data_IF_828490489026
#
_entry.id   IF_828490489026
#
_cell.length_a   1.000
_cell.length_b   1.000
_cell.length_c   1.000
_cell.angle_alpha   90.00
_cell.angle_beta   90.00
_cell.angle_gamma   90.00
#
_symmetry.space_group_name_H-M   'P 1'
#
loop_
_entity.id
_entity.type
_entity.pdbx_description
1 polymer ?
#
# COMPACT_ATOMS: atom_id res chain seq x y z
N UNK A 1 -23.30 28.98 4.57
CA UNK A 1 -23.17 28.17 2.79
C UNK A 1 -22.18 27.31 2.84
N UNK A 2 -21.97 26.83 3.92
CA UNK A 2 -22.85 25.05 4.03
C UNK A 2 -23.00 24.39 2.62
N UNK A 3 -21.97 23.83 2.48
CA UNK A 3 -22.35 22.56 1.18
C UNK A 3 -20.73 21.89 1.19
N UNK A 4 -20.83 20.58 0.99
CA UNK A 4 -20.08 20.28 0.65
C UNK A 4 -18.43 19.45 1.21
N UNK A 5 -18.68 19.10 2.51
CA UNK A 5 -17.58 17.93 2.73
C UNK A 5 -18.57 16.90 2.69
N UNK A 6 -18.77 15.65 1.87
CA UNK A 6 -19.09 14.57 1.56
C UNK A 6 -18.17 13.91 1.29
N UNK A 7 -17.73 13.42 2.87
CA UNK A 7 -16.87 12.57 2.88
C UNK A 7 -17.32 10.91 2.33
N UNK A 8 -16.57 10.02 1.21
CA UNK A 8 -16.77 9.27 0.93
C UNK A 8 -17.13 8.28 1.65
N UNK A 9 -18.86 7.44 2.22
CA UNK A 9 -18.57 6.42 2.93
C UNK A 9 -17.91 5.33 3.06
N UNK A 10 -17.31 5.07 4.42
CA UNK A 10 -16.06 3.45 4.27
C UNK A 10 -17.28 2.58 4.29
N UNK A 11 -18.31 2.60 4.65
CA UNK A 11 -19.24 1.79 5.48
C UNK A 11 -19.27 0.36 4.16
N UNK A 12 -19.47 0.88 2.61
CA UNK A 12 -19.61 -0.18 1.81
C UNK A 12 -18.01 -0.95 1.42
N UNK A 13 -16.60 -0.30 1.70
CA UNK A 13 -15.52 -0.68 1.86
C UNK A 13 -15.56 -1.53 2.98
N UNK A 14 -15.70 -1.41 4.02
CA UNK A 14 -15.54 -2.05 5.65
C UNK A 14 -17.02 -3.42 5.05
N UNK A 15 -17.96 -3.47 4.69
CA UNK A 15 -19.06 -4.60 4.11
C UNK A 15 -17.92 -5.72 3.55
N UNK A 16 -17.55 -5.19 2.35
CA UNK A 16 -16.42 -5.88 1.73
C UNK A 16 -15.42 -6.58 2.02
N UNK A 17 -14.82 -5.84 3.04
CA UNK A 17 -13.96 -6.80 3.55
C UNK A 17 -14.52 -7.94 4.74
N UNK A 18 -15.35 -7.34 5.20
CA UNK A 18 -16.51 -8.34 6.44
C UNK A 18 -16.72 -9.78 5.80
N UNK A 19 -17.45 -9.14 4.26
CA UNK A 19 -17.66 -10.63 3.64
C UNK A 19 -16.43 -11.41 2.89
N UNK A 20 -15.64 -11.18 2.61
CA UNK A 20 -13.98 -11.75 2.40
C UNK A 20 -13.32 -12.25 3.60
N UNK A 21 -14.17 -12.40 5.02
CA UNK A 21 -13.57 -12.77 5.91
C UNK A 21 -14.39 -13.74 6.45
N UNK A 22 -15.78 -13.55 6.52
CA UNK A 22 -16.89 -14.61 6.96
C UNK A 22 -16.34 -16.16 6.08
N UNK A 23 -16.48 -16.92 7.58
CA UNK A 23 -16.75 -18.24 7.26
C UNK A 23 -17.14 -18.43 5.79
N UNK A 24 -17.41 -18.90 4.84
CA UNK A 24 -18.41 -19.28 3.85
C UNK A 24 -19.38 -19.86 4.22
N UNK A 25 -20.64 -19.43 4.47
CA UNK A 25 -22.22 -20.12 4.86
C UNK A 25 -22.33 -21.31 3.55
N UNK A 26 -22.42 -22.48 4.09
CA UNK A 26 -22.50 -23.42 2.52
C UNK A 26 -23.26 -22.81 1.45
N UNK A 27 -23.22 -22.86 0.19
CA UNK A 27 -23.51 -22.26 -0.77
C UNK A 27 -24.83 -23.02 -0.75
N UNK A 28 -25.78 -22.07 -1.44
CA UNK A 28 -27.36 -22.38 -2.03
C UNK A 28 -27.14 -24.03 -3.40
N UNK A 29 -28.15 -24.24 -3.24
CA UNK A 29 -28.15 -25.12 -5.16
C UNK A 29 -29.55 -24.82 -5.64
N UNK A 30 -29.08 -24.83 -6.65
CA UNK A 30 -29.95 -24.40 -7.46
C UNK A 30 -30.01 -25.45 -9.04
N UNK A 31 -31.71 -25.19 -9.54
CA UNK A 31 -31.69 -26.02 -10.66
C UNK A 31 -31.92 -25.02 -11.63
N UNK A 32 -31.78 -25.05 -12.75
CA UNK A 32 -31.80 -24.91 -14.02
C UNK A 32 -32.90 -26.00 -14.55
N UNK A 33 -34.30 -25.22 -14.92
CA UNK A 33 -35.19 -25.76 -15.61
C UNK A 33 -35.96 -24.93 -16.10
N UNK A 34 -36.44 -24.65 -17.63
CA UNK A 34 -37.53 -23.88 -17.94
C UNK A 34 -36.09 -22.52 -18.44
N UNK A 35 -35.03 -22.69 -18.27
CA UNK A 35 -34.34 -21.29 -18.32
C UNK A 35 -34.29 -20.20 -17.06
N UNK A 36 -34.84 -21.08 -16.00
CA UNK A 36 -35.05 -20.04 -14.87
C UNK A 36 -34.49 -20.87 -13.55
N UNK A 37 -33.03 -20.49 -12.49
CA UNK A 37 -32.99 -21.04 -11.67
C UNK A 37 -33.95 -20.82 -10.62
N UNK A 38 -33.92 -21.92 -10.15
CA UNK A 38 -35.22 -22.60 -8.65
C UNK A 38 -34.39 -23.00 -7.25
N UNK A 39 -34.05 -22.39 -6.15
CA UNK A 39 -33.29 -23.32 -5.22
C UNK A 39 -34.43 -24.57 -5.17
N UNK A 40 -33.24 -25.52 -4.51
CA UNK A 40 -33.84 -26.87 -3.63
C UNK A 40 -33.36 -26.76 -2.18
N UNK A 41 -34.12 -27.53 -1.67
CA UNK A 41 -33.35 -27.74 -0.26
C UNK A 41 -32.27 -28.95 0.20
N UNK A 42 -30.94 -28.43 -0.68
CA UNK A 42 -29.96 -28.80 -0.39
C UNK A 42 -28.84 -27.94 -0.14
N UNK A 43 -27.56 -28.10 -0.11
CA UNK A 43 -26.39 -27.22 0.56
C UNK A 43 -25.16 -27.71 -0.30
N UNK A 44 -24.19 -27.26 -1.06
CA UNK A 44 -22.89 -26.87 -1.40
C UNK A 44 -21.81 -26.36 -0.79
N UNK A 45 -20.54 -26.71 -0.92
CA UNK A 45 -19.41 -25.91 -0.57
C UNK A 45 -19.44 -24.26 -0.93
N UNK A 46 -20.24 -23.96 -2.29
CA UNK A 46 -20.45 -22.39 -2.69
C UNK A 46 -21.68 -22.93 -3.71
N UNK A 47 -21.74 -21.93 -3.83
CA UNK A 47 -23.06 -21.63 -4.66
C UNK A 47 -22.88 -22.41 -6.20
N UNK A 48 -23.97 -23.45 -6.05
CA UNK A 48 -24.13 -24.79 -7.27
C UNK A 48 -25.28 -24.43 -7.85
N UNK A 49 -25.25 -24.21 -9.35
CA UNK A 49 -26.46 -24.26 -10.38
C UNK A 49 -26.19 -25.79 -10.60
N UNK A 50 -27.19 -26.30 -10.97
CA UNK A 50 -27.01 -27.79 -11.35
C UNK A 50 -27.86 -27.77 -13.22
N UNK A 51 -27.58 -28.27 -13.98
CA UNK A 51 -28.12 -28.15 -15.17
C UNK A 51 -28.26 -29.36 -15.94
N UNK A 52 -29.25 -29.44 -16.56
CA UNK A 52 -29.82 -31.27 -17.19
C UNK A 52 -28.60 -31.60 -17.79
N UNK A 53 -28.19 -32.55 -17.12
CA UNK A 53 -27.46 -33.67 -17.44
C UNK A 53 -27.63 -34.55 -19.30
N UNK A 54 -28.51 -34.49 -19.70
CA UNK A 54 -28.74 -34.46 -21.26
C UNK A 54 -28.20 -33.80 -22.05
N UNK A 55 -28.03 -32.62 -21.82
CA UNK A 55 -27.23 -31.36 -22.47
C UNK A 55 -25.66 -31.94 -22.42
N UNK A 56 -25.13 -32.31 -20.96
CA UNK A 56 -23.81 -32.10 -20.74
C UNK A 56 -23.05 -34.17 -20.82
N UNK A 57 -22.17 -34.46 -22.19
CA UNK A 57 -21.74 -35.73 -21.87
C UNK A 57 -20.66 -35.74 -20.68
N UNK A 58 -20.87 -36.68 -19.88
CA UNK A 58 -20.10 -36.90 -18.47
C UNK A 58 -19.45 -38.18 -19.00
N UNK A 59 -17.74 -38.01 -19.07
CA UNK A 59 -16.90 -39.64 -19.07
C UNK A 59 -16.07 -39.66 -18.27
N UNK A 60 -15.28 -40.57 -17.53
CA UNK A 60 -14.11 -40.59 -17.73
C UNK A 60 -13.09 -40.86 -18.35
N UNK A 61 -11.89 -39.79 -18.29
CA UNK A 61 -10.27 -40.00 -18.96
C UNK A 61 -9.09 -40.12 -18.32
N UNK A 62 -8.34 -41.19 -18.57
CA UNK A 62 -7.19 -41.91 -18.66
C UNK A 62 -6.06 -40.76 -18.46
N UNK A 63 -6.05 -39.87 -17.25
CA UNK A 63 -5.00 -38.79 -17.34
C UNK A 63 -4.04 -38.92 -16.58
N UNK A 64 -2.93 -39.59 -16.51
CA UNK A 64 -1.73 -40.38 -15.81
C UNK A 64 -0.52 -38.77 -15.36
N UNK A 65 -0.99 -37.77 -15.57
CA UNK A 65 -0.06 -36.50 -15.35
C UNK A 65 -0.05 -36.24 -14.30
N UNK A 66 0.85 -35.30 -13.71
CA UNK A 66 1.19 -35.05 -12.07
C UNK A 66 0.36 -33.69 -11.78
N UNK A 67 0.48 -33.02 -13.01
CA UNK A 67 -0.29 -31.45 -13.01
C UNK A 67 -1.75 -31.46 -13.08
N UNK A 68 -2.36 -30.99 -12.71
CA UNK A 68 -4.16 -30.05 -13.10
C UNK A 68 -3.81 -29.57 -14.41
N UNK A 69 -2.42 -29.16 -14.37
CA UNK A 69 -2.62 -28.17 -16.24
C UNK A 69 -2.26 -28.94 -17.45
N UNK A 70 -1.40 -29.99 -16.97
CA UNK A 70 -1.00 -30.98 -17.96
C UNK A 70 -2.35 -31.56 -18.41
N UNK A 71 -2.93 -32.30 -17.51
CA UNK A 71 -4.41 -33.01 -17.34
C UNK A 71 -5.37 -32.36 -18.23
N UNK A 72 -4.98 -30.87 -17.90
CA UNK A 72 -6.38 -29.94 -18.96
C UNK A 72 -5.62 -29.58 -20.32
N UNK A 73 -4.39 -29.79 -20.66
CA UNK A 73 -3.89 -29.80 -21.94
C UNK A 73 -4.09 -30.67 -22.74
N UNK A 74 -4.32 -31.93 -22.00
CA UNK A 74 -4.15 -33.85 -22.80
C UNK A 74 -5.12 -33.94 -22.45
N UNK A 75 -6.37 -33.37 -21.90
CA UNK A 75 -7.79 -33.76 -22.21
C UNK A 75 -8.55 -34.04 -23.37
N UNK A 76 -8.38 -32.72 -24.57
CA UNK A 76 -8.86 -32.90 -25.70
C UNK A 76 -8.28 -34.08 -26.65
N UNK A 77 -6.98 -34.18 -26.53
CA UNK A 77 -6.50 -35.63 -27.05
C UNK A 77 -7.09 -37.40 -26.33
N UNK A 78 -7.28 -37.15 -25.02
CA UNK A 78 -7.63 -38.19 -24.45
C UNK A 78 -9.08 -38.77 -24.73
N UNK A 79 -10.37 -37.66 -25.14
CA UNK A 79 -11.65 -37.92 -25.30
C UNK A 79 -11.87 -38.03 -26.69
N UNK A 80 -11.12 -37.98 -27.75
CA UNK A 80 -11.15 -37.11 -28.80
C UNK A 80 -11.93 -38.18 -29.78
N UNK A 81 -11.82 -39.62 -29.55
CA UNK A 81 -12.36 -40.98 -29.97
C UNK A 81 -13.40 -41.74 -29.32
N UNK A 82 -14.03 -40.29 -28.19
CA UNK A 82 -15.04 -40.80 -27.77
C UNK A 82 -16.09 -39.72 -27.65
N UNK A 83 -16.17 -38.55 -28.58
CA UNK A 83 -17.09 -37.62 -28.79
C UNK A 83 -17.45 -38.07 -30.48
N UNK A 84 -18.38 -37.03 -30.57
CA UNK A 84 -18.72 -36.84 -31.94
C UNK A 84 -18.57 -35.93 -33.00
N UNK A 85 -18.67 -34.76 -32.02
CA UNK A 85 -17.74 -33.26 -32.27
C UNK A 85 -16.32 -33.52 -32.41
N UNK A 86 -15.54 -31.79 -33.43
CA UNK A 86 -14.58 -32.37 -32.65
C UNK A 86 -13.90 -31.37 -31.25
N UNK A 87 -12.95 -31.91 -30.66
CA UNK A 87 -12.99 -31.31 -29.55
C UNK A 87 -12.43 -29.67 -29.53
N UNK A 88 -12.26 -29.00 -30.46
CA UNK A 88 -12.08 -27.61 -30.16
C UNK A 88 -13.21 -26.87 -30.67
N UNK A 89 -14.45 -27.89 -31.09
CA UNK A 89 -15.52 -27.28 -31.44
C UNK A 89 -17.00 -26.94 -29.97
N UNK A 90 -16.50 -27.93 -28.78
CA UNK A 90 -16.56 -28.03 -28.17
C UNK A 90 -16.17 -27.47 -26.24
N UNK A 91 -16.89 -27.32 -25.17
CA UNK A 91 -16.10 -26.89 -24.35
C UNK A 91 -16.15 -28.25 -23.06
N UNK A 92 -14.88 -28.29 -22.97
CA UNK A 92 -14.40 -29.15 -22.32
C UNK A 92 -13.81 -28.55 -20.87
N UNK A 93 -14.76 -29.37 -19.64
CA UNK A 93 -14.32 -29.53 -18.50
C UNK A 93 -13.45 -30.20 -17.66
N UNK A 94 -12.41 -30.30 -17.11
CA UNK A 94 -11.62 -31.21 -16.34
C UNK A 94 -12.67 -31.50 -14.38
N UNK A 95 -13.08 -32.58 -14.07
CA UNK A 95 -13.93 -33.10 -12.87
C UNK A 95 -12.57 -33.28 -12.05
N UNK A 96 -13.14 -34.09 -10.88
CA UNK A 96 -12.67 -34.77 -9.48
C UNK A 96 -12.33 -36.01 -10.11
N UNK A 97 -11.67 -37.19 -9.94
CA UNK A 97 -11.00 -38.15 -9.94
C UNK A 97 -12.18 -39.10 -9.55
N UNK A 98 -12.58 -39.85 -10.49
CA UNK A 98 -13.09 -41.40 -10.19
C UNK A 98 -12.51 -42.31 -9.16
N UNK A 99 -13.50 -43.04 -8.42
CA UNK A 99 -13.60 -44.16 -7.91
C UNK A 99 -12.34 -45.31 -8.60
N UNK A 100 -12.82 -45.26 -9.76
CA UNK A 100 -11.41 -45.81 -10.47
C UNK A 100 -10.54 -45.73 -11.49
N UNK A 101 -9.97 -43.99 -10.88
CA UNK A 101 -8.88 -43.68 -10.79
C UNK A 101 -8.53 -43.13 -12.05
N UNK A 102 -9.98 -43.08 -12.78
CA UNK A 102 -10.24 -41.89 -14.00
C UNK A 102 -10.61 -40.50 -13.82
N UNK A 103 -10.38 -39.33 -14.57
CA UNK A 103 -11.12 -38.45 -13.95
C UNK A 103 -12.14 -37.63 -14.36
N UNK A 104 -13.15 -37.34 -14.34
CA UNK A 104 -14.61 -36.91 -15.05
C UNK A 104 -14.03 -36.19 -15.74
N UNK A 105 -14.82 -35.95 -17.15
CA UNK A 105 -14.58 -34.94 -18.42
C UNK A 105 -15.78 -35.09 -18.19
N UNK A 106 -15.97 -33.23 -18.50
CA UNK A 106 -17.78 -32.77 -18.90
C UNK A 106 -17.29 -32.59 -20.36
N UNK A 107 -18.12 -32.37 -21.22
CA UNK A 107 -18.29 -31.92 -22.82
C UNK A 107 -19.60 -31.75 -22.69
N UNK A 108 -19.68 -29.98 -23.53
CA UNK A 108 -21.08 -29.59 -23.68
C UNK A 108 -20.80 -28.43 -24.80
N UNK A 109 -22.04 -28.28 -25.58
CA UNK A 109 -21.73 -27.07 -26.60
C UNK A 109 -21.95 -25.56 -25.68
N UNK A 110 -20.32 -24.73 -26.18
CA UNK A 110 -20.17 -23.26 -25.54
C UNK A 110 -21.44 -22.59 -25.65
N UNK A 111 -22.44 -22.94 -26.53
CA UNK A 111 -23.51 -21.96 -27.19
C UNK A 111 -24.62 -22.27 -25.73
N UNK A 112 -24.89 -23.47 -25.16
CA UNK A 112 -25.43 -23.80 -23.81
C UNK A 112 -24.81 -23.09 -22.93
N UNK A 113 -23.80 -23.69 -22.53
CA UNK A 113 -22.96 -23.08 -21.32
C UNK A 113 -22.95 -21.18 -21.77
N UNK A 114 -22.87 -20.61 -22.20
CA UNK A 114 -22.95 -19.16 -22.56
C UNK A 114 -24.54 -18.79 -22.06
N UNK A 115 -25.66 -19.37 -22.58
CA UNK A 115 -26.89 -19.40 -22.11
C UNK A 115 -26.94 -19.30 -20.41
N UNK A 116 -26.29 -20.98 -20.00
CA UNK A 116 -26.56 -20.93 -18.55
C UNK A 116 -25.93 -19.98 -17.75
N UNK A 117 -24.71 -19.21 -18.10
CA UNK A 117 -24.03 -18.27 -17.45
C UNK A 117 -24.65 -17.14 -17.77
N UNK A 118 -25.90 -16.33 -18.60
CA UNK A 118 -26.59 -15.61 -18.66
C UNK A 118 -27.85 -15.56 -17.93
N UNK A 119 -28.01 -16.61 -17.66
CA UNK A 119 -29.45 -17.42 -17.18
C UNK A 119 -28.70 -17.11 -15.43
N UNK A 120 -27.65 -17.69 -14.69
CA UNK A 120 -27.21 -17.42 -13.65
C UNK A 120 -27.05 -16.05 -13.72
N UNK A 121 -26.14 -15.20 -14.14
CA UNK A 121 -25.69 -13.34 -13.86
C UNK A 121 -27.12 -13.07 -13.93
N UNK A 122 -28.39 -13.60 -14.46
CA UNK A 122 -29.25 -12.82 -14.71
C UNK A 122 -30.02 -13.24 -12.95
N UNK A 123 -30.14 -14.24 -12.48
CA UNK A 123 -30.73 -14.65 -11.13
C UNK A 123 -29.59 -14.32 -10.22
N UNK A 124 -28.62 -13.72 -10.30
CA UNK A 124 -27.51 -13.11 -9.12
C UNK A 124 -26.74 -14.52 -8.91
N UNK A 125 -26.58 -15.29 -9.47
CA UNK A 125 -26.01 -16.24 -9.01
C UNK A 125 -24.69 -16.53 -10.05
N UNK A 126 -23.90 -15.62 -10.58
CA UNK A 126 -22.97 -14.95 -10.98
C UNK A 126 -21.76 -16.12 -11.46
N UNK A 127 -21.18 -16.04 -9.32
CA UNK A 127 -20.51 -16.65 -9.07
C UNK A 127 -20.21 -18.21 -8.99
N UNK A 128 -22.10 -18.35 -9.55
CA UNK A 128 -21.99 -20.10 -9.12
C UNK A 128 -20.91 -20.94 -9.50
N UNK A 129 -20.84 -22.01 -9.34
CA UNK A 129 -20.37 -23.53 -9.61
C UNK A 129 -21.55 -24.34 -10.90
N UNK A 130 -21.05 -24.47 -12.24
CA UNK A 130 -22.25 -25.12 -12.82
C UNK A 130 -21.91 -26.46 -12.98
N UNK A 131 -22.69 -27.22 -12.70
CA UNK A 131 -22.09 -28.45 -12.61
C UNK A 131 -23.50 -29.36 -13.48
N UNK A 132 -23.51 -30.87 -14.06
CA UNK A 132 -24.66 -31.84 -14.47
C UNK A 132 -25.24 -32.11 -13.07
N UNK A 133 -26.67 -31.79 -13.28
CA UNK A 133 -27.63 -32.54 -12.36
C UNK A 133 -27.40 -33.66 -11.94
N UNK A 134 -27.16 -34.55 -12.58
CA UNK A 134 -27.11 -36.21 -12.15
C UNK A 134 -26.26 -36.55 -11.26
N UNK A 135 -24.54 -35.54 -11.62
CA UNK A 135 -24.02 -35.76 -10.64
C UNK A 135 -24.18 -34.85 -9.12
N UNK A 136 -25.07 -34.57 -8.70
CA UNK A 136 -25.62 -34.31 -7.69
C UNK A 136 -26.27 -35.56 -6.73
N UNK A 137 -26.36 -36.71 -6.93
CA UNK A 137 -26.77 -37.82 -6.65
C UNK A 137 -25.53 -38.58 -5.71
N UNK A 138 -25.79 -39.13 -4.92
CA UNK A 138 -24.57 -39.70 -4.18
C UNK A 138 -24.30 -40.52 -5.17
N UNK A 139 -22.95 -41.06 -5.01
CA UNK A 139 -22.63 -42.09 -5.94
C UNK A 139 -22.81 -43.51 -5.27
N UNK A 140 -23.20 -44.34 -5.98
CA UNK A 140 -23.43 -45.66 -5.71
C UNK A 140 -22.62 -46.54 -5.33
N UNK A 141 -22.75 -48.11 -4.48
CA UNK A 141 -21.78 -48.90 -4.23
C UNK A 141 -21.58 -50.00 -6.17
N UNK A 142 -20.20 -50.26 -6.37
CA UNK A 142 -20.04 -51.15 -6.91
C UNK A 142 -20.82 -52.01 -7.41
N UNK A 143 -21.44 -51.92 -8.90
CA UNK A 143 -22.78 -52.71 -9.10
C UNK A 143 -24.73 -52.25 -9.61
N UNK A 144 -24.49 -51.02 -8.49
CA UNK A 144 -25.23 -50.18 -8.87
C UNK A 144 -25.95 -48.90 -8.80
N UNK A 145 -26.81 -48.46 -9.60
CA UNK A 145 -27.05 -47.22 -10.07
C UNK A 145 -27.80 -46.14 -8.88
N UNK A 146 -27.31 -45.48 -8.75
CA UNK A 146 -28.31 -44.01 -7.84
C UNK A 146 -29.47 -43.25 -8.80
N UNK A 147 -30.69 -43.18 -8.36
CA UNK A 147 -31.60 -42.82 -9.56
C UNK A 147 -32.68 -41.94 -8.95
N UNK A 148 -32.43 -40.85 -9.40
CA UNK A 148 -33.78 -39.95 -8.96
C UNK A 148 -34.71 -39.45 -10.37
N UNK A 149 -35.84 -39.88 -10.02
CA UNK A 149 -36.82 -39.62 -10.67
C UNK A 149 -37.74 -38.09 -11.07
N UNK A 150 -38.13 -37.44 -11.83
CA UNK A 150 -38.18 -35.76 -12.18
C UNK A 150 -39.29 -36.12 -12.81
N UNK A 151 -40.55 -36.26 -12.50
CA UNK A 151 -42.10 -36.33 -13.11
C UNK A 151 -41.45 -37.93 -14.53
N UNK A 152 -41.08 -37.80 -15.98
CA UNK A 152 -40.80 -38.32 -16.56
C UNK A 152 -39.08 -38.66 -16.78
N UNK A 153 -38.50 -37.84 -16.45
CA UNK A 153 -37.16 -37.62 -16.94
C UNK A 153 -36.24 -38.54 -15.73
N UNK A 154 -35.46 -38.97 -15.43
CA UNK A 154 -34.82 -39.82 -14.48
C UNK A 154 -32.90 -39.54 -14.72
N UNK A 155 -32.40 -39.55 -13.72
CA UNK A 155 -31.60 -39.23 -13.40
C UNK A 155 -30.89 -40.36 -12.89
N UNK A 156 -29.47 -40.54 -13.78
CA UNK A 156 -28.53 -41.70 -13.16
C UNK A 156 -26.94 -41.34 -12.76
N UNK A 157 -26.76 -41.83 -11.89
CA UNK A 157 -25.29 -41.86 -10.96
C UNK A 157 -24.84 -43.53 -11.15
N UNK A 158 -23.16 -43.22 -11.52
CA UNK A 158 -22.77 -44.61 -12.35
C UNK A 158 -21.25 -44.69 -11.18
N UNK A 159 -20.91 -46.11 -10.94
CA UNK A 159 -20.15 -46.41 -9.69
C UNK A 159 -19.17 -45.78 -10.26
N UNK A 160 -18.59 -45.11 -11.43
CA UNK A 160 -17.36 -44.98 -11.97
C UNK A 160 -17.21 -43.46 -11.88
N UNK A 161 -18.55 -42.96 -10.94
CA UNK A 161 -18.18 -41.48 -11.04
C UNK A 161 -18.80 -40.89 -12.24
N UNK A 162 -19.14 -41.37 -13.51
CA UNK A 162 -20.09 -40.49 -14.23
C UNK A 162 -21.59 -40.98 -14.29
N UNK A 163 -22.39 -39.88 -14.96
CA UNK A 163 -24.11 -39.91 -14.39
C UNK A 163 -24.60 -39.18 -16.11
N UNK A 164 -26.00 -39.91 -16.09
CA UNK A 164 -26.68 -39.34 -17.42
C UNK A 164 -28.15 -38.95 -17.30
N UNK A 165 -28.75 -38.52 -17.73
CA UNK A 165 -30.15 -38.11 -17.71
C UNK A 165 -30.81 -38.46 -19.11
N UNK A 166 -32.25 -38.96 -18.67
CA UNK A 166 -32.73 -39.51 -20.13
C UNK A 166 -34.25 -39.76 -20.04
N UNK A 167 -35.12 -39.46 -20.51
CA UNK A 167 -36.58 -39.74 -20.62
C UNK A 167 -36.84 -41.24 -19.83
N UNK A 168 -37.69 -41.43 -19.43
CA UNK A 168 -38.29 -42.70 -19.20
C UNK A 168 -38.03 -43.74 -20.45
N UNK A 169 -38.40 -43.84 -21.17
CA UNK A 169 -38.40 -44.67 -22.36
C UNK A 169 -36.82 -45.10 -22.56
N UNK A 170 -35.88 -44.12 -22.93
CA UNK A 170 -34.72 -44.34 -23.32
C UNK A 170 -33.55 -44.64 -22.39
N UNK A 171 -34.36 -44.27 -20.68
CA UNK A 171 -33.58 -44.74 -19.66
C UNK A 171 -33.70 -46.08 -19.56
N UNK A 172 -34.68 -46.89 -19.89
CA UNK A 172 -35.48 -47.99 -19.68
C UNK A 172 -34.12 -49.01 -20.88
N UNK A 173 -34.44 -48.43 -21.78
CA UNK A 173 -33.20 -48.85 -22.96
C UNK A 173 -31.59 -49.08 -22.61
N UNK A 174 -31.40 -47.85 -22.37
CA UNK A 174 -30.32 -47.72 -21.53
C UNK A 174 -29.52 -48.88 -20.24
N UNK A 175 -30.34 -49.04 -19.48
CA UNK A 175 -30.25 -49.50 -17.89
C UNK A 175 -30.42 -51.12 -18.66
N UNK A 176 -31.35 -51.03 -19.39
CA UNK A 176 -31.61 -52.98 -19.94
C UNK A 176 -29.96 -53.18 -21.06
N UNK A 177 -29.66 -52.49 -21.76
CA UNK A 177 -28.11 -52.30 -22.48
C UNK A 177 -26.63 -52.69 -21.33
N UNK A 178 -27.24 -51.92 -20.40
CA UNK A 178 -25.95 -52.13 -18.90
C UNK A 178 -26.44 -53.53 -18.64
N UNK A 179 -27.16 -54.54 -18.63
CA UNK A 179 -27.37 -55.60 -18.26
C UNK A 179 -28.19 -55.52 -16.81
N UNK A 180 -28.95 -54.75 -16.37
CA UNK A 180 -30.46 -54.50 -15.89
C UNK A 180 -29.74 -54.16 -14.53
N UNK A 181 -28.61 -53.50 -14.09
CA UNK A 181 -28.23 -53.08 -12.82
C UNK A 181 -29.30 -52.45 -11.85
N UNK A 182 -28.71 -53.18 -10.09
CA UNK A 182 -29.56 -52.54 -9.55
C UNK A 182 -29.87 -51.30 -9.22
N UNK A 183 -31.16 -50.43 -9.05
CA UNK A 183 -31.33 -49.43 -8.85
C UNK A 183 -31.53 -48.46 -7.54
N UNK A 184 -30.83 -47.29 -6.53
CA UNK A 184 -31.51 -47.16 -5.69
C UNK A 184 -31.88 -46.14 -5.95
N UNK A 185 -33.22 -45.34 -5.47
CA UNK A 185 -33.55 -44.26 -5.84
C UNK A 185 -33.28 -43.34 -4.41
N UNK A 186 -32.56 -42.58 -4.96
CA UNK A 186 -31.74 -41.53 -4.18
C UNK A 186 -32.24 -40.33 -4.56
N UNK A 187 -32.70 -39.60 -3.36
CA UNK A 187 -33.05 -37.66 -3.82
C UNK A 187 -31.59 -37.04 -3.46
N UNK A 188 -31.73 -35.46 -3.87
CA UNK A 188 -30.31 -35.13 -3.45
C UNK A 188 -29.85 -34.75 -1.85
N UNK A 189 -30.30 -35.46 -1.20
CA UNK A 189 -29.92 -35.63 0.42
C UNK A 189 -30.42 -34.28 0.97
N UNK A 190 -29.90 -34.61 2.35
CA UNK A 190 -29.95 -33.29 3.11
C UNK A 190 -27.88 -33.22 3.57
N UNK A 191 -27.45 -34.01 3.11
CA UNK A 191 -26.27 -33.75 3.29
C UNK A 191 -25.70 -32.73 1.74
N UNK A 192 -24.42 -32.00 2.19
CA UNK A 192 -23.70 -30.81 1.56
C UNK A 192 -23.15 -32.07 0.17
N UNK A 193 -23.60 -31.61 -1.38
CA UNK A 193 -23.60 -32.14 -2.38
C UNK A 193 -21.67 -31.79 -2.76
N UNK A 194 -20.93 -32.96 -3.11
CA UNK A 194 -19.48 -32.61 -3.38
C UNK A 194 -19.59 -31.71 -5.29
N UNK A 195 -18.72 -30.91 -5.22
CA UNK A 195 -18.36 -30.74 -6.67
C UNK A 195 -17.62 -31.58 -7.41
N UNK A 196 -18.60 -32.65 -8.22
CA UNK A 196 -18.09 -33.35 -8.61
C UNK A 196 -16.70 -32.78 -10.39
N UNK A 197 -17.71 -32.41 -10.40
CA UNK A 197 -17.42 -31.15 -12.16
C UNK A 197 -17.74 -29.99 -12.03
N UNK A 198 -16.94 -29.23 -12.04
CA UNK A 198 -17.28 -27.56 -12.50
C UNK A 198 -16.91 -27.00 -13.79
N UNK A 199 -18.08 -27.02 -14.59
CA UNK A 199 -17.71 -26.35 -15.62
C UNK A 199 -17.67 -25.10 -16.20
N UNK A 200 -17.49 -24.54 -15.11
CA UNK A 200 -16.82 -22.84 -14.84
C UNK A 200 -15.68 -22.63 -15.18
N UNK A 201 -14.71 -23.23 -15.84
CA UNK A 201 -13.16 -23.33 -16.08
C UNK A 201 -12.97 -22.68 -18.08
N UNK A 202 -11.97 -22.69 -18.60
CA UNK A 202 -11.21 -22.06 -19.83
C UNK A 202 -11.85 -20.75 -19.99
N UNK A 203 -12.70 -20.20 -20.83
CA UNK A 203 -13.30 -18.93 -21.35
C UNK A 203 -14.83 -18.67 -20.58
N UNK A 204 -14.86 -19.79 -20.08
CA UNK A 204 -16.29 -19.61 -18.83
C UNK A 204 -15.87 -19.79 -17.49
N UNK A 205 -14.53 -19.45 -17.22
CA UNK A 205 -14.03 -19.23 -15.84
C UNK A 205 -14.94 -18.32 -15.22
N UNK A 206 -15.04 -18.47 -14.09
CA UNK A 206 -15.50 -16.98 -13.01
C UNK A 206 -14.36 -16.06 -13.20
N UNK A 207 -14.86 -15.09 -13.29
CA UNK A 207 -14.41 -13.74 -13.63
C UNK A 207 -13.92 -13.66 -11.71
N UNK A 208 -12.56 -13.43 -11.54
CA UNK A 208 -11.35 -13.36 -9.93
C UNK A 208 -12.20 -12.47 -9.55
N UNK A 209 -13.39 -12.50 -8.74
CA UNK A 209 -13.43 -12.14 -7.31
C UNK A 209 -12.82 -11.81 -6.51
N UNK A 210 -11.90 -11.30 -6.16
CA UNK A 210 -10.72 -10.98 -5.31
C UNK A 210 -9.46 -10.78 -5.41
N UNK A 211 -8.71 -10.34 -4.96
CA UNK A 211 -7.06 -9.96 -4.97
C UNK A 211 -6.35 -11.23 -4.86
N UNK A 212 -5.60 -11.55 -5.09
CA UNK A 212 -4.92 -13.12 -4.87
C UNK A 212 -4.22 -13.09 -3.36
N UNK A 213 -4.51 -14.04 -2.99
CA UNK A 213 -3.48 -14.30 -1.56
C UNK A 213 -2.40 -13.47 -1.35
N UNK A 214 -1.51 -13.35 -2.62
CA UNK A 214 -0.39 -12.13 -2.73
C UNK A 214 -0.61 -10.85 -2.76
N UNK A 215 -1.83 -10.46 -3.97
CA UNK A 215 -1.70 -9.20 -3.65
C UNK A 215 -2.40 -8.78 -1.80
N UNK A 216 -3.58 -9.36 -1.63
CA UNK A 216 -4.06 -9.20 -0.02
C UNK A 216 -2.98 -9.24 1.01
N UNK A 217 -1.72 -9.52 0.58
CA UNK A 217 -0.21 -9.70 1.38
C UNK A 217 -0.06 -8.32 1.61
N UNK A 218 0.59 -7.94 -0.25
CA UNK A 218 0.78 -7.08 -0.54
C UNK A 218 0.45 -5.73 -0.19
N UNK A 219 -1.15 -5.97 -0.15
CA UNK A 219 -2.06 -4.33 0.04
C UNK A 219 -1.64 -4.49 2.05
N UNK A 220 -1.77 -5.70 2.39
CA UNK A 220 -1.80 -5.23 4.08
C UNK A 220 -0.55 -4.20 4.18
N UNK A 221 0.88 -4.98 3.53
CA UNK A 221 2.17 -4.05 3.75
C UNK A 221 2.49 -2.77 3.23
N UNK A 222 1.35 -2.46 2.18
CA UNK A 222 1.63 -1.56 1.73
C UNK A 222 0.32 -0.34 2.75
N UNK A 223 -0.59 -0.97 3.40
CA UNK A 223 -1.13 -0.09 4.27
C UNK A 223 -0.75 0.11 5.78
N UNK A 224 -0.11 -0.87 6.07
CA UNK A 224 0.45 -0.65 7.01
C UNK A 224 1.82 0.33 7.07
N UNK A 225 2.86 0.25 6.42
CA UNK A 225 3.90 1.38 5.95
C UNK A 225 2.97 2.77 5.86
N UNK A 226 2.36 3.16 4.70
CA UNK A 226 1.48 4.26 4.90
C UNK A 226 0.94 4.73 6.64
N UNK A 227 0.16 3.87 7.16
CA UNK A 227 0.21 4.00 9.03
C UNK A 227 1.56 4.62 9.58
N UNK A 228 2.32 3.58 9.26
CA UNK A 228 3.62 4.03 9.74
C UNK A 228 4.33 5.33 9.48
N UNK A 229 3.96 5.68 8.44
CA UNK A 229 4.56 7.05 7.80
C UNK A 229 3.95 7.89 8.58
N UNK A 230 2.59 7.55 8.72
CA UNK A 230 1.04 8.77 9.14
C UNK A 230 1.46 8.76 10.50
N UNK A 231 2.19 8.20 11.16
CA UNK A 231 2.41 7.76 12.49
C UNK A 231 3.84 8.79 12.97
N UNK A 232 5.03 8.42 12.30
CA UNK A 232 6.27 9.08 12.34
C UNK A 232 5.85 10.92 11.73
N UNK A 233 5.13 10.98 10.66
CA UNK A 233 5.32 12.62 10.30
C UNK A 233 4.18 13.16 11.31
N UNK A 234 3.09 12.57 11.94
CA UNK A 234 2.30 13.51 13.23
C UNK A 234 3.18 13.64 14.39
N UNK A 235 4.11 12.39 14.75
CA UNK A 235 4.81 12.50 15.99
C UNK A 235 6.21 13.28 16.10
N UNK A 236 6.71 13.78 14.45
CA UNK A 236 7.35 14.59 14.05
C UNK A 236 6.66 16.13 14.63
N UNK A 237 6.42 16.62 13.70
CA UNK A 237 5.25 17.96 14.07
C UNK A 237 5.28 18.28 15.05
N UNK A 238 4.35 17.15 16.28
CA UNK A 238 4.25 17.51 17.75
C UNK A 238 5.87 17.67 18.53
N UNK A 239 6.68 17.22 17.90
CA UNK A 239 7.91 17.60 18.23
C UNK A 239 8.74 18.46 18.02
N UNK A 240 8.27 19.03 17.12
CA UNK A 240 8.76 19.82 16.13
C UNK A 240 7.97 21.22 17.21
N UNK A 241 7.10 21.49 17.29
CA UNK A 241 6.25 22.09 17.97
C UNK A 241 6.59 22.38 19.08
N UNK A 242 6.74 21.11 20.12
CA UNK A 242 6.99 21.37 21.14
C UNK A 242 8.28 21.99 21.51
N UNK A 243 9.20 21.53 20.72
CA UNK A 243 11.22 22.28 21.04
C UNK A 243 10.77 23.59 20.59
N UNK A 244 9.80 24.33 19.46
CA UNK A 244 9.93 25.81 18.85
C UNK A 244 9.01 26.24 20.37
N UNK A 245 8.05 25.95 20.59
CA UNK A 245 7.04 26.39 21.54
C UNK A 245 7.88 26.98 23.05
N UNK A 246 8.82 25.71 23.20
CA UNK A 246 10.18 25.80 24.86
C UNK A 246 11.41 26.86 23.91
N UNK A 247 11.58 26.71 22.97
CA UNK A 247 12.52 28.08 22.42
C UNK A 247 11.83 29.23 22.47
N UNK A 248 10.74 29.60 22.15
CA UNK A 248 10.37 30.86 22.36
C UNK A 248 10.20 31.07 24.08
N UNK A 249 9.70 30.62 24.71
CA UNK A 249 9.33 30.62 26.00
C UNK A 249 10.72 30.89 26.85
N UNK A 250 11.62 30.47 26.54
CA UNK A 250 13.38 30.81 26.87
C UNK A 250 13.86 31.72 26.52
N UNK A 251 13.81 31.75 24.75
CA UNK A 251 14.02 33.13 24.45
C UNK A 251 13.14 34.69 24.99
N UNK A 252 11.98 35.10 25.49
CA UNK A 252 11.35 35.78 25.56
C UNK A 252 12.04 35.78 27.12
N UNK A 253 11.95 34.90 27.94
CA UNK A 253 12.60 34.80 29.31
C UNK A 253 14.02 35.74 29.43
N UNK A 254 14.81 35.19 28.36
CA UNK A 254 16.15 35.77 28.08
C UNK A 254 15.59 37.78 27.69
N UNK A 255 15.29 37.61 27.08
CA UNK A 255 14.55 38.88 26.21
C UNK A 255 14.20 39.78 27.66
N UNK A 256 13.29 39.50 28.32
CA UNK A 256 12.98 40.37 29.93
C UNK A 256 13.99 40.47 30.70
N UNK A 257 14.77 39.37 30.93
CA UNK A 257 15.61 39.33 31.58
C UNK A 257 16.85 40.47 31.27
N UNK A 258 17.21 41.09 29.88
CA UNK A 258 17.98 41.02 29.45
C UNK A 258 18.18 42.53 28.46
N UNK A 259 16.81 42.95 28.24
CA UNK A 259 16.23 44.24 27.47
C UNK A 259 14.68 44.43 28.55
N UNK A 260 14.83 44.84 29.73
CA UNK A 260 13.33 45.09 30.19
C UNK A 260 12.50 46.41 29.54
N UNK A 261 11.13 46.30 29.18
CA UNK A 261 10.09 46.89 28.33
C UNK A 261 10.29 46.60 27.07
N UNK A 262 11.26 46.10 26.09
CA UNK A 262 11.34 45.92 24.90
C UNK A 262 10.77 45.07 24.05
N UNK A 263 10.16 43.95 25.00
CA UNK A 263 8.57 43.26 24.32
C UNK A 263 7.59 42.85 26.14
N UNK A 264 6.80 43.22 24.97
CA UNK A 264 5.46 42.99 25.90
C UNK A 264 4.56 41.67 25.46
N UNK A 265 4.62 41.09 24.43
CA UNK A 265 3.98 40.13 23.63
C UNK A 265 4.14 38.55 24.21
N UNK A 266 3.42 37.98 23.54
CA UNK A 266 3.37 36.57 23.47
C UNK A 266 3.92 35.56 23.10
N UNK A 267 3.69 36.03 21.46
CA UNK A 267 4.05 35.41 20.32
C UNK A 267 5.44 35.68 20.09
N UNK A 268 6.03 33.86 19.87
CA UNK A 268 7.66 33.93 19.88
C UNK A 268 7.84 34.38 18.40
N UNK A 269 7.04 34.45 17.37
CA UNK A 269 7.60 35.13 16.35
C UNK A 269 8.12 36.56 16.56
N UNK A 270 7.29 36.90 16.96
CA UNK A 270 7.64 38.43 17.66
C UNK A 270 8.97 38.93 18.52
N UNK A 271 9.06 38.28 19.40
CA UNK A 271 10.33 38.06 20.50
C UNK A 271 11.39 37.86 19.25
N UNK A 272 11.34 36.71 18.88
CA UNK A 272 12.33 36.87 17.74
C UNK A 272 12.84 37.70 16.83
N UNK A 273 11.95 38.28 16.50
CA UNK A 273 12.29 39.76 15.51
C UNK A 273 13.01 40.75 16.69
N UNK A 274 12.10 41.23 17.78
CA UNK A 274 12.73 42.49 18.78
C UNK A 274 14.06 41.67 19.13
N UNK A 275 14.73 40.31 19.28
CA UNK A 275 15.74 39.61 19.64
C UNK A 275 16.92 40.35 18.53
N UNK A 276 16.56 39.68 17.03
CA UNK A 276 17.33 40.34 15.83
C UNK A 276 17.64 41.79 15.79
N UNK A 277 16.34 42.87 16.22
CA UNK A 277 16.85 44.05 16.18
C UNK A 277 17.71 44.80 17.49
N UNK A 278 18.27 43.97 18.51
CA UNK A 278 18.48 43.78 19.93
C UNK A 278 20.06 43.73 19.99
N UNK A 279 20.29 42.50 18.51
CA UNK A 279 21.51 41.99 18.10
C UNK A 279 22.37 42.59 17.19
N UNK A 280 23.75 43.29 17.85
CA UNK A 280 24.00 43.84 16.80
C UNK A 280 24.44 42.97 15.52
N UNK A 281 23.64 43.49 14.44
CA UNK A 281 24.33 42.76 13.33
C UNK A 281 25.24 42.21 13.06
N UNK A 282 25.62 40.89 13.19
CA UNK A 282 27.49 40.43 13.09
C UNK A 282 27.46 40.47 11.34
N UNK A 283 27.36 41.19 10.51
CA UNK A 283 28.22 41.28 9.66
C UNK A 283 29.51 40.04 9.64
N UNK A 284 29.83 39.18 8.59
CA UNK A 284 31.05 38.22 8.45
C UNK A 284 32.57 39.05 8.17
N UNK A 285 32.36 40.37 9.28
CA UNK A 285 33.89 42.01 9.27
C UNK A 285 34.52 40.95 10.01
N UNK A 286 36.37 40.97 9.81
CA UNK A 286 37.10 40.28 10.28
C UNK A 286 37.22 40.83 11.34
N UNK A 287 37.97 40.73 12.54
CA UNK A 287 37.99 41.12 13.72
C UNK A 287 38.62 42.42 13.73
N UNK A 288 37.70 43.48 14.43
CA UNK A 288 37.83 44.85 14.50
C UNK A 288 39.33 45.26 14.53
N UNK A 289 39.64 46.18 13.54
CA UNK A 289 41.21 46.20 13.91
C UNK A 289 41.72 47.52 14.88
N UNK A 290 40.72 47.97 15.53
CA UNK A 290 40.76 49.40 16.64
C UNK A 290 41.48 48.10 18.06
N UNK A 291 41.26 47.21 18.58
CA UNK A 291 41.49 47.34 19.78
C UNK A 291 42.84 46.64 19.48
N UNK A 292 43.37 45.65 18.65
CA UNK A 292 44.45 45.39 18.54
C UNK A 292 45.49 46.24 18.16
N UNK A 293 45.20 47.59 17.53
CA UNK A 293 46.09 48.59 17.26
C UNK A 293 46.10 49.27 18.01
N UNK A 294 44.90 49.85 19.39
CA UNK A 294 45.03 50.87 20.49
C UNK A 294 46.13 50.09 21.15
N UNK A 295 45.68 48.36 21.83
CA UNK A 295 46.29 47.64 22.85
C UNK A 295 48.28 48.16 22.35
N UNK A 296 48.54 47.69 21.22
CA UNK A 296 49.84 47.77 20.49
C UNK A 296 50.72 49.35 20.83
N UNK A 297 49.64 50.59 20.03
CA UNK A 297 50.34 51.99 20.40
C UNK A 297 50.36 52.03 21.56
N UNK A 298 49.41 51.89 22.83
CA UNK A 298 48.95 51.99 24.44
C UNK A 298 50.20 51.19 25.00
N UNK A 299 50.82 50.47 24.50
CA UNK A 299 51.99 49.94 25.04
C UNK A 299 53.13 50.31 24.68
N UNK A 300 53.38 50.40 23.39
CA UNK A 300 54.78 51.77 22.79
C UNK A 300 54.52 53.30 23.36
N UNK A 301 53.71 53.36 23.49
CA UNK A 301 53.67 54.81 24.24
C UNK A 301 53.50 54.37 25.97
N UNK A 302 53.67 53.94 26.44
CA UNK A 302 53.66 53.45 27.88
C UNK A 302 54.92 54.26 28.59
N UNK A 303 56.19 54.11 27.85
CA UNK A 303 57.33 54.90 28.53
C UNK A 303 57.43 55.99 28.38
N UNK A 304 56.61 57.18 27.80
CA UNK A 304 56.08 58.36 27.30
C UNK A 304 55.25 58.88 28.33
N UNK A 305 54.92 58.40 29.43
CA UNK A 305 53.82 58.65 30.03
C UNK A 305 53.88 59.76 31.13
N UNK A 306 55.09 60.39 30.97
CA UNK A 306 54.99 61.48 31.75
C UNK A 306 55.36 63.06 30.37
N UNK A 307 56.08 62.59 28.91
CA UNK A 307 56.18 63.32 28.14
C UNK A 307 54.84 63.39 27.58
N UNK A 308 54.50 63.24 27.26
CA UNK A 308 52.94 63.31 26.33
C UNK A 308 51.67 62.59 27.01
N UNK A 309 50.33 64.00 27.12
CA UNK A 309 49.02 63.76 27.53
C UNK A 309 48.68 63.66 26.32
N UNK A 310 47.47 62.69 26.23
CA UNK A 310 46.73 62.29 24.87
C UNK A 310 45.19 63.10 25.70
N UNK A 311 44.69 64.00 24.63
CA UNK A 311 43.73 64.58 25.12
C UNK A 311 42.09 63.91 24.04
N UNK A 312 42.94 63.47 23.11
CA UNK A 312 41.69 63.27 22.51
C UNK A 312 42.37 61.46 21.81
N UNK A 313 41.22 60.11 21.27
CA UNK A 313 41.62 59.20 20.32
C UNK A 313 40.77 58.93 19.30
N UNK A 314 40.82 58.96 17.96
CA UNK A 314 39.87 58.95 16.73
C UNK A 314 40.31 57.58 16.06
N UNK A 315 39.41 56.97 15.85
CA UNK A 315 39.69 55.97 14.71
C UNK A 315 39.16 56.39 13.67
N UNK A 316 39.80 55.94 12.36
CA UNK A 316 39.26 55.80 10.90
C UNK A 316 39.32 54.13 11.23
N UNK A 317 37.80 53.49 10.73
CA UNK A 317 38.11 52.54 10.10
C UNK A 317 38.41 52.36 8.43
N UNK A 318 38.11 53.35 7.88
CA UNK A 318 38.45 53.46 6.33
C UNK A 318 40.32 53.14 6.30
N UNK A 319 40.98 53.94 7.03
CA UNK A 319 42.34 54.24 6.90
C UNK A 319 43.18 53.19 7.99
N UNK A 320 42.55 52.26 8.48
CA UNK A 320 43.22 52.00 9.45
C UNK A 320 43.75 51.91 10.93
N UNK A 321 43.40 53.52 11.22
CA UNK A 321 45.05 54.62 11.79
C UNK A 321 43.78 54.91 13.00
N UNK A 322 45.12 55.31 13.70
CA UNK A 322 44.69 56.20 15.64
C UNK A 322 45.04 57.27 15.10
N UNK A 323 44.17 58.16 15.71
CA UNK A 323 44.83 59.84 15.02
C UNK A 323 44.87 59.72 16.88
N UNK A 324 45.87 60.09 17.64
CA UNK A 324 45.46 61.06 19.30
C UNK A 324 46.21 62.35 18.94
N UNK A 325 45.14 63.22 19.89
CA UNK A 325 45.51 64.19 19.66
C UNK A 325 46.44 64.84 21.10
N UNK A 326 47.73 65.40 21.21
CA UNK A 326 48.78 65.21 21.87
C UNK A 326 49.16 66.54 22.58
N UNK A 327 48.89 66.68 24.06
CA UNK A 327 50.20 67.91 24.30
C UNK A 327 51.53 67.36 24.77
N UNK A 328 52.35 67.67 24.16
CA UNK A 328 54.00 67.48 24.70
C UNK A 328 54.47 68.13 25.57
N UNK A 329 55.02 67.99 26.83
CA UNK A 329 55.97 68.46 27.65
C UNK A 329 57.34 68.54 27.29
N UNK A 330 57.57 68.03 26.27
CA UNK A 330 59.82 68.10 26.01
C UNK A 330 58.86 68.05 24.32
N UNK A 331 59.87 69.28 23.63
CA UNK A 331 60.00 68.91 21.98
C UNK A 331 60.85 67.75 21.77
N UNK A 332 61.83 67.74 22.56
CA UNK A 332 62.69 66.88 22.19
C UNK A 332 62.21 65.18 21.98
N UNK A 333 60.77 64.83 22.59
CA UNK A 333 60.76 63.38 22.99
C UNK A 333 59.77 62.73 21.62
N UNK A 334 59.38 63.48 20.68
CA UNK A 334 58.82 63.13 19.23
C UNK A 334 59.12 62.19 18.91
N UNK A 335 60.51 62.31 18.73
CA UNK A 335 61.55 61.54 17.57
C UNK A 335 61.64 59.89 18.72
N UNK A 336 61.97 60.25 19.48
CA UNK A 336 61.73 58.43 20.57
C UNK A 336 60.11 57.61 20.48
N UNK A 337 59.48 58.71 20.48
CA UNK A 337 58.04 57.90 20.17
C UNK A 337 57.57 57.51 19.01
N UNK A 338 58.43 58.08 17.76
CA UNK A 338 58.18 57.24 16.62
C UNK A 338 58.95 56.17 16.55
N UNK A 339 60.09 56.11 17.34
CA UNK A 339 60.79 55.03 17.00
C UNK A 339 60.73 53.95 17.93
N UNK A 340 59.92 53.89 19.09
CA UNK A 340 59.22 53.27 20.11
C UNK A 340 57.87 52.43 19.24
N UNK A 341 57.47 53.17 18.77
CA UNK A 341 55.90 52.84 17.83
C UNK A 341 56.67 51.82 16.37
N UNK A 342 57.44 52.43 16.27
CA UNK A 342 58.38 51.25 14.72
C UNK A 342 58.89 50.21 15.47
N UNK A 343 59.17 50.19 16.42
CA UNK A 343 59.66 48.84 17.45
C UNK A 343 58.62 47.75 17.78
N UNK A 344 57.61 48.73 18.35
CA UNK A 344 56.31 47.58 18.16
C UNK A 344 55.10 47.24 16.64
N UNK A 345 56.04 47.19 15.75
CA UNK A 345 55.72 47.25 14.27
C UNK A 345 54.79 48.09 13.83
N UNK A 346 54.53 49.27 14.36
CA UNK A 346 53.48 50.57 14.29
C UNK A 346 54.54 51.11 13.10
N UNK A 347 53.36 52.28 12.21
CA UNK A 347 54.18 53.18 12.12
C UNK A 347 53.35 54.68 12.19
N UNK A 348 54.13 55.66 13.48
CA UNK A 348 54.12 56.94 13.70
C UNK A 348 54.54 57.87 13.10
N UNK A 349 53.71 58.95 13.10
CA UNK A 349 53.87 60.40 12.46
C UNK A 349 53.75 60.91 13.63
N UNK A 350 53.89 62.16 13.65
CA UNK A 350 53.32 63.57 13.92
C UNK A 350 53.31 64.71 13.08
N UNK A 351 51.56 65.22 13.37
CA UNK A 351 51.06 66.27 12.49
C UNK A 351 50.78 67.29 13.26
N UNK A 352 51.43 68.54 13.86
CA UNK A 352 51.40 69.15 14.63
C UNK A 352 51.30 68.53 15.84
N UNK A 353 50.38 69.23 16.66
CA UNK A 353 50.29 68.09 18.23
C UNK A 353 49.15 67.03 17.84
N UNK A 354 48.78 66.52 16.51
CA UNK A 354 48.35 64.96 16.73
C UNK A 354 49.35 63.75 16.20
N UNK A 355 49.11 62.79 17.11
CA UNK A 355 50.39 62.04 16.34
C UNK A 355 49.25 60.99 16.07
N UNK A 356 49.69 60.52 14.39
CA UNK A 356 48.71 59.66 13.51
C UNK A 356 49.56 58.20 13.68
N UNK A 357 49.04 56.95 14.08
CA UNK A 357 49.28 55.66 14.38
C UNK A 357 49.00 54.88 13.28
N UNK A 358 49.91 54.09 12.79
CA UNK A 358 49.10 52.84 11.33
C UNK A 358 49.50 51.56 11.90
N UNK A 359 48.88 50.31 11.32
CA UNK A 359 49.67 49.22 11.08
C UNK A 359 50.84 49.37 10.53
N UNK A 360 51.60 48.51 11.30
CA UNK A 360 53.16 48.31 10.05
C UNK A 360 52.98 47.53 9.27
N UNK A 361 53.78 47.02 8.30
CA UNK A 361 53.66 45.87 7.59
C UNK A 361 54.60 45.29 8.32
N UNK A 362 54.68 43.83 8.37
CA UNK A 362 55.04 42.92 9.02
C UNK A 362 56.51 42.95 7.97
#
# INVERSE_FOLDING_TARGET
MKLMLQSPSIAPAFARIKNALADRAAGGVWMLDGGVPHAIAASAARDLLLVPAEQVLVLGAALPLPSRAKRIAALPFAIEDRIAARADQVHLALGAQGPGGEWLAGVVDPALMAGWVAEAEAAGLGDATIMPDALALPLPEPGCWSVHRIGARILARLPDGTGFAAMEPLFLSIWAAAGRPECDEAGFGDAAIPIALDLRQGIFARPRQGLSRTARRVALVAAGGLLAHGAIATADTFALRSIAAKRGAELTAQLNASAPGRFTGSDPHEAAAVAAEILPAGGTAPPGALLPLLTRASAALAPFGGAVTVRAMRFDEAGRSLRFDCDSADPGAARGIVDALRQAGLNGRFEGDSLIVTGGAA
#
